data_IF_403012441878
#
_entry.id   IF_403012441878
#
_cell.length_a   1.000
_cell.length_b   1.000
_cell.length_c   1.000
_cell.angle_alpha   90.00
_cell.angle_beta   90.00
_cell.angle_gamma   90.00
#
_symmetry.space_group_name_H-M   'P 1'
#
loop_
_entity.id
_entity.type
_entity.pdbx_description
1 polymer ?
#
# COMPACT_ATOMS: atom_id res chain seq x y z
N UNK A 1 -37.72 3.27 -26.08
CA UNK A 1 -38.03 3.68 -24.92
C UNK A 1 -37.78 2.47 -23.66
N UNK A 2 -37.58 1.06 -23.70
CA UNK A 2 -37.09 0.35 -23.01
C UNK A 2 -35.95 0.48 -22.71
N UNK A 3 -34.96 0.52 -23.43
CA UNK A 3 -33.47 0.56 -22.86
C UNK A 3 -33.08 1.69 -21.88
N UNK A 4 -33.82 2.65 -21.46
CA UNK A 4 -33.23 3.21 -20.50
C UNK A 4 -34.11 3.01 -19.20
N UNK A 5 -34.97 1.76 -19.16
CA UNK A 5 -35.48 1.17 -17.71
C UNK A 5 -34.51 0.72 -16.90
N UNK A 6 -34.13 -0.24 -18.28
CA UNK A 6 -33.02 -1.48 -17.65
C UNK A 6 -31.69 -1.03 -16.99
N UNK A 7 -31.25 -0.01 -17.77
CA UNK A 7 -30.13 0.51 -17.10
C UNK A 7 -30.19 1.20 -15.65
N UNK A 8 -31.15 2.31 -15.58
CA UNK A 8 -31.64 2.91 -13.97
C UNK A 8 -32.16 2.06 -13.12
N UNK A 9 -32.72 0.25 -13.47
CA UNK A 9 -32.58 -0.11 -12.23
C UNK A 9 -31.00 -1.12 -11.87
N UNK A 10 -30.07 -1.49 -13.08
CA UNK A 10 -28.72 -2.13 -12.64
C UNK A 10 -28.42 -0.66 -11.76
N UNK A 11 -28.35 0.31 -12.35
CA UNK A 11 -27.56 1.67 -11.74
C UNK A 11 -28.10 1.50 -10.15
N UNK A 12 -29.28 1.55 -9.77
CA UNK A 12 -29.97 1.29 -8.34
C UNK A 12 -29.50 0.04 -7.94
N UNK A 13 -29.49 -0.75 -8.33
CA UNK A 13 -29.03 -1.98 -7.90
C UNK A 13 -27.29 -1.83 -7.29
N UNK A 14 -26.86 -1.93 -8.43
CA UNK A 14 -25.17 -1.13 -8.23
C UNK A 14 -24.86 -0.30 -7.05
N UNK A 15 -25.85 1.20 -7.35
CA UNK A 15 -25.58 2.23 -6.07
C UNK A 15 -25.74 1.49 -4.26
N UNK A 16 -26.65 0.57 -4.67
CA UNK A 16 -27.20 -0.36 -3.19
C UNK A 16 -26.01 -1.15 -2.59
N UNK A 17 -25.95 -1.82 -3.46
CA UNK A 17 -24.08 -2.85 -3.22
C UNK A 17 -22.92 -1.88 -2.72
N UNK A 18 -22.57 -1.07 -3.43
CA UNK A 18 -21.40 -0.08 -3.01
C UNK A 18 -22.18 0.79 -1.40
N UNK A 19 -22.97 1.23 -1.54
CA UNK A 19 -23.22 1.70 0.33
C UNK A 19 -23.55 0.93 0.75
N UNK A 20 -23.69 -0.43 0.87
CA UNK A 20 -23.82 -1.72 1.91
C UNK A 20 -22.54 -1.97 1.71
N UNK A 21 -21.22 -2.21 0.66
CA UNK A 21 -20.13 -2.37 1.05
C UNK A 21 -19.68 -1.25 1.61
N UNK A 22 -19.73 0.10 1.33
CA UNK A 22 -18.92 1.08 2.31
C UNK A 22 -19.70 1.09 3.75
N UNK A 23 -20.62 0.96 3.85
CA UNK A 23 -21.09 0.53 5.23
C UNK A 23 -20.29 -0.47 5.89
N UNK A 24 -20.13 -1.79 5.70
CA UNK A 24 -19.81 -2.61 5.88
C UNK A 24 -18.15 -2.77 6.47
N UNK A 25 -18.21 -1.57 6.10
CA UNK A 25 -16.34 -1.55 5.48
C UNK A 25 -16.22 -0.02 7.01
N UNK A 26 -17.00 0.70 7.07
CA UNK A 26 -17.45 1.79 8.18
C UNK A 26 -17.39 1.13 9.42
N UNK A 27 -18.81 0.68 9.59
CA UNK A 27 -18.81 -0.60 10.40
C UNK A 27 -17.83 -1.17 11.20
N UNK A 28 -16.79 -2.30 10.53
CA UNK A 28 -15.51 -2.81 10.38
C UNK A 28 -14.94 -2.05 10.98
N UNK A 29 -14.29 -0.87 9.94
CA UNK A 29 -13.15 0.11 11.50
C UNK A 29 -13.77 0.69 12.26
N UNK A 30 -15.00 1.24 12.69
CA UNK A 30 -15.17 1.66 14.03
C UNK A 30 -15.28 0.71 15.24
N UNK A 31 -15.64 -0.67 14.73
CA UNK A 31 -15.29 -1.83 15.65
C UNK A 31 -14.06 -2.19 15.77
N UNK A 32 -12.93 -1.92 15.12
CA UNK A 32 -11.33 -2.14 15.07
C UNK A 32 -10.85 -0.91 15.99
N UNK A 33 -11.66 -0.21 15.30
CA UNK A 33 -10.35 1.53 16.24
C UNK A 33 -10.71 1.58 17.44
N UNK A 34 -12.23 1.13 18.22
CA UNK A 34 -12.39 0.82 19.74
C UNK A 34 -11.35 -0.10 20.49
N UNK A 35 -10.98 -1.06 19.54
CA UNK A 35 -10.36 -2.12 19.93
C UNK A 35 -9.00 -1.98 19.81
N UNK A 36 -8.39 -1.58 18.93
CA UNK A 36 -6.78 -0.74 19.18
C UNK A 36 -6.67 0.49 20.00
N UNK A 37 -5.92 0.37 21.25
CA UNK A 37 -5.85 1.61 21.79
C UNK A 37 -4.51 2.29 21.55
N UNK A 38 -3.33 1.82 21.02
CA UNK A 38 -2.02 2.25 20.80
C UNK A 38 -2.11 3.23 19.27
N UNK A 39 -1.34 4.18 18.98
CA UNK A 39 -0.59 4.45 18.01
C UNK A 39 0.39 3.25 17.62
N UNK A 40 0.29 2.37 16.38
CA UNK A 40 0.88 1.17 16.06
C UNK A 40 -0.29 0.75 14.93
N UNK A 41 0.83 -0.07 14.41
CA UNK A 41 0.74 -0.92 12.87
C UNK A 41 0.13 -2.37 13.73
N UNK A 42 -1.04 -2.89 13.40
CA UNK A 42 -1.32 -4.24 14.18
C UNK A 42 -1.79 -4.92 12.86
N UNK A 43 -1.07 -6.31 12.90
CA UNK A 43 -0.96 -6.83 12.06
C UNK A 43 -3.03 -8.15 12.31
N UNK A 44 -3.11 -8.36 10.75
CA UNK A 44 -4.20 -9.33 10.61
C UNK A 44 -4.39 -9.95 10.93
N UNK A 45 -4.60 -10.86 11.86
CA UNK A 45 -4.17 -11.91 12.37
C UNK A 45 -4.55 -12.96 11.20
N UNK A 46 -5.94 -12.78 10.59
CA UNK A 46 -6.05 -13.68 9.99
C UNK A 46 -6.51 -13.05 8.89
N UNK A 47 -5.90 -13.08 7.13
CA UNK A 47 -5.99 -12.34 6.31
C UNK A 47 -7.29 -12.96 5.40
N UNK A 48 -7.92 -13.80 5.37
CA UNK A 48 -9.13 -14.23 5.05
C UNK A 48 -10.15 -14.00 5.87
N UNK A 49 -10.09 -13.78 7.43
CA UNK A 49 -11.05 -13.57 8.59
C UNK A 49 -11.98 -12.26 7.55
N UNK A 50 -11.26 -11.10 7.42
CA UNK A 50 -12.08 -10.18 6.53
C UNK A 50 -12.59 -9.94 5.34
N UNK A 51 -11.99 -10.81 4.30
CA UNK A 51 -12.52 -11.04 3.59
C UNK A 51 -13.74 -12.36 3.53
N UNK A 52 -14.39 -13.05 4.38
CA UNK A 52 -14.90 -13.93 4.69
C UNK A 52 -16.26 -12.85 5.42
N UNK A 53 -16.04 -12.40 5.89
CA UNK A 53 -16.58 -11.31 7.11
C UNK A 53 -17.46 -10.80 5.72
N UNK A 54 -16.87 -9.77 5.19
CA UNK A 54 -17.36 -8.63 4.17
C UNK A 54 -18.19 -9.75 3.03
N UNK A 55 -17.49 -10.78 2.71
CA UNK A 55 -18.59 -12.08 1.39
C UNK A 55 -19.48 -12.55 2.40
N UNK A 56 -19.72 -12.66 3.52
CA UNK A 56 -21.03 -13.06 4.69
C UNK A 56 -21.95 -12.30 4.42
N UNK A 57 -21.31 -10.97 4.67
CA UNK A 57 -22.04 -9.51 4.90
C UNK A 57 -22.85 -9.20 3.95
N UNK A 58 -22.13 -9.53 2.36
CA UNK A 58 -22.85 -9.28 0.84
C UNK A 58 -23.55 -10.15 0.25
N UNK A 59 -23.47 -11.52 1.34
CA UNK A 59 -24.08 -13.07 0.94
C UNK A 59 -23.71 -13.67 -0.33
N UNK A 60 -22.22 -13.41 -0.59
CA UNK A 60 -21.15 -13.59 -1.90
C UNK A 60 -20.78 -14.94 -1.37
N UNK A 61 -20.67 -16.10 -2.00
CA UNK A 61 -20.42 -17.42 -1.44
C UNK A 61 -18.97 -17.63 -1.26
N UNK A 62 -18.23 -16.94 -2.31
CA UNK A 62 -16.77 -17.49 -2.03
C UNK A 62 -16.02 -15.80 -2.93
N UNK A 63 -14.72 -16.41 -2.31
CA UNK A 63 -13.48 -14.76 -3.52
C UNK A 63 -13.75 -13.99 -4.62
N UNK A 64 -14.00 -15.63 -5.31
CA UNK A 64 -14.51 -15.30 -7.22
C UNK A 64 -15.58 -14.35 -7.54
N UNK A 65 -17.01 -14.84 -6.85
CA UNK A 65 -18.08 -13.86 -6.41
C UNK A 65 -17.63 -12.56 -6.07
N UNK A 66 -16.56 -12.52 -5.12
CA UNK A 66 -16.18 -11.04 -4.58
C UNK A 66 -15.11 -10.60 -5.86
N UNK A 67 -14.35 -11.19 -6.52
CA UNK A 67 -13.47 -10.38 -7.74
C UNK A 67 -14.47 -9.72 -8.44
N UNK A 68 -15.61 -10.54 -8.78
CA UNK A 68 -16.77 -9.97 -9.62
C UNK A 68 -17.25 -8.90 -9.57
N UNK A 69 -17.53 -8.85 -7.81
CA UNK A 69 -18.47 -7.77 -7.88
C UNK A 69 -17.43 -6.10 -7.29
N UNK A 70 -16.04 -6.89 -7.61
CA UNK A 70 -14.81 -5.92 -7.11
C UNK A 70 -14.88 -5.36 -8.83
N UNK A 71 -14.80 -6.42 -9.72
CA UNK A 71 -14.60 -5.38 -10.88
C UNK A 71 -15.77 -4.72 -11.75
N UNK A 72 -17.20 -5.43 -11.41
CA UNK A 72 -18.49 -4.52 -11.62
C UNK A 72 -18.30 -3.14 -11.23
N UNK A 73 -17.89 -3.13 -10.11
CA UNK A 73 -17.73 -2.11 -9.44
C UNK A 73 -16.15 -1.03 -9.96
N UNK A 74 -15.15 -1.33 -10.50
CA UNK A 74 -14.21 -0.96 -11.41
C UNK A 74 -15.20 -0.19 -12.54
N UNK A 75 -15.79 -1.14 -12.87
CA UNK A 75 -16.30 -0.71 -14.73
C UNK A 75 -17.13 0.60 -14.74
N UNK A 76 -18.01 0.28 -12.84
CA UNK A 76 -19.00 1.41 -12.64
C UNK A 76 -18.17 3.01 -12.37
N UNK A 77 -16.96 2.45 -11.79
CA UNK A 77 -16.05 3.94 -11.52
C UNK A 77 -15.24 4.52 -12.21
N UNK A 78 -15.04 3.68 -13.46
CA UNK A 78 -14.31 3.66 -14.74
C UNK A 78 -15.80 4.96 -15.81
N UNK A 79 -16.80 4.41 -15.64
CA UNK A 79 -18.15 4.58 -16.22
C UNK A 79 -17.74 6.34 -15.83
N UNK A 80 -18.40 6.14 -14.11
CA UNK A 80 -18.26 7.81 -13.84
C UNK A 80 -17.75 8.57 -14.09
N UNK A 81 -16.36 8.64 -13.88
CA UNK A 81 -14.80 8.67 -14.34
C UNK A 81 -15.32 9.35 -15.94
N UNK A 82 -15.34 8.69 -16.86
CA UNK A 82 -15.87 9.10 -17.97
C UNK A 82 -17.01 10.42 -18.17
N UNK A 83 -17.86 10.22 -17.65
CA UNK A 83 -19.32 11.04 -17.73
C UNK A 83 -18.21 12.70 -17.11
N UNK A 84 -17.87 12.21 -15.67
CA UNK A 84 -17.40 13.70 -15.12
C UNK A 84 -16.34 14.11 -15.80
N UNK A 85 -15.40 13.49 -17.07
CA UNK A 85 -14.02 14.24 -17.71
C UNK A 85 -14.93 14.66 -18.78
N UNK A 86 -16.33 14.15 -19.36
CA UNK A 86 -17.01 15.00 -20.86
C UNK A 86 -17.54 15.78 -20.13
N UNK A 87 -17.48 15.92 -18.83
CA UNK A 87 -18.52 17.10 -18.13
C UNK A 87 -17.33 17.87 -17.48
N UNK A 88 -16.16 18.25 -17.99
CA UNK A 88 -14.91 19.27 -17.41
C UNK A 88 -14.71 18.87 -16.35
N UNK A 89 -15.34 18.13 -15.71
CA UNK A 89 -15.13 17.81 -13.59
C UNK A 89 -13.63 17.12 -13.48
N UNK A 90 -12.87 17.31 -13.17
CA UNK A 90 -11.96 16.38 -12.53
C UNK A 90 -11.85 16.42 -11.17
N UNK A 91 -12.31 15.06 -10.69
CA UNK A 91 -12.65 14.61 -9.26
C UNK A 91 -11.04 13.10 -9.46
N UNK A 92 -11.27 12.90 -8.27
CA UNK A 92 -10.77 11.62 -7.93
C UNK A 92 -11.60 10.34 -8.14
N UNK A 93 -11.30 9.43 -8.57
CA UNK A 93 -11.59 8.37 -8.88
C UNK A 93 -12.01 7.48 -7.74
N UNK A 94 -12.25 7.38 -6.72
CA UNK A 94 -12.57 7.23 -5.11
C UNK A 94 -12.88 5.76 -4.99
N UNK A 95 -13.63 5.37 -5.96
CA UNK A 95 -14.25 4.20 -6.21
C UNK A 95 -13.31 2.93 -7.10
N UNK A 96 -12.58 3.59 -8.01
CA UNK A 96 -11.36 3.10 -8.57
C UNK A 96 -10.70 2.75 -7.70
N UNK A 97 -10.30 3.61 -7.23
CA UNK A 97 -9.15 3.30 -5.66
C UNK A 97 -9.12 2.37 -4.74
N UNK A 98 -10.06 2.32 -4.18
CA UNK A 98 -10.71 1.25 -3.26
C UNK A 98 -10.97 0.08 -3.97
N UNK A 99 -11.51 -0.38 -5.38
CA UNK A 99 -11.67 -1.14 -5.73
C UNK A 99 -10.16 -1.92 -6.34
N UNK A 100 -9.42 -0.95 -6.51
CA UNK A 100 -7.75 -1.41 -6.54
C UNK A 100 -7.14 -1.76 -5.72
N UNK A 101 -7.20 -1.46 -4.40
CA UNK A 101 -7.07 -1.75 -3.21
C UNK A 101 -7.61 -3.22 -2.76
N UNK A 102 -8.70 -3.69 -2.72
CA UNK A 102 -9.26 -4.99 -2.83
C UNK A 102 -8.49 -5.73 -3.76
N UNK A 103 -8.42 -5.94 -5.11
CA UNK A 103 -8.24 -6.43 -5.95
C UNK A 103 -6.60 -6.83 -5.59
N UNK A 104 -5.62 -5.98 -5.18
CA UNK A 104 -4.18 -6.23 -4.45
C UNK A 104 -4.34 -6.98 -3.78
N UNK A 105 -5.27 -6.69 -2.63
CA UNK A 105 -5.47 -7.38 -1.68
C UNK A 105 -5.81 -9.20 -2.11
N UNK A 106 -6.70 -9.44 -2.89
CA UNK A 106 -7.27 -10.89 -3.40
C UNK A 106 -5.46 -11.01 -4.16
N UNK A 107 -5.08 -10.54 -5.00
CA UNK A 107 -4.10 -11.30 -5.85
C UNK A 107 -2.83 -11.60 -4.79
N UNK A 108 -2.51 -11.03 -3.41
CA UNK A 108 -1.45 -11.17 -2.55
C UNK A 108 -1.74 -12.13 -1.81
N UNK A 109 -2.89 -12.25 -1.36
CA UNK A 109 -3.49 -13.34 -0.31
C UNK A 109 -2.38 -14.77 0.11
N UNK A 110 -2.49 -14.94 -1.58
CA UNK A 110 -1.51 -16.68 -0.38
C UNK A 110 0.22 -15.80 -0.31
N UNK A 111 0.73 -14.73 -0.74
CA UNK A 111 1.93 -14.57 -0.35
C UNK A 111 2.10 -14.24 0.71
N UNK A 112 3.63 -14.51 1.13
CA UNK A 112 4.07 -14.66 2.80
C UNK A 112 5.10 -13.54 2.80
N UNK A 113 5.47 -12.98 1.81
CA UNK A 113 6.30 -11.55 1.54
C UNK A 113 5.42 -10.15 1.37
N UNK A 114 4.09 -10.65 2.09
CA UNK A 114 2.83 -9.26 2.16
C UNK A 114 2.39 -9.51 3.59
N UNK A 115 2.75 -8.39 4.55
CA UNK A 115 1.99 -7.49 5.52
C UNK A 115 0.58 -6.94 4.95
N UNK A 116 -0.65 -7.60 6.07
CA UNK A 116 -1.75 -6.96 6.22
C UNK A 116 -1.96 -6.67 7.37
N UNK A 117 -2.34 -5.03 7.45
CA UNK A 117 -2.23 -4.48 8.80
C UNK A 117 -3.39 -3.14 8.87
N UNK A 118 -3.70 -3.00 10.33
CA UNK A 118 -4.40 -1.88 10.48
C UNK A 118 -3.12 -0.89 10.88
N UNK A 119 -3.59 0.58 10.42
CA UNK A 119 -2.64 1.54 11.25
C UNK A 119 -3.50 2.44 11.53
N UNK A 120 -3.62 3.26 13.40
CA UNK A 120 -4.14 3.79 13.66
C UNK A 120 -3.09 4.69 14.07
N UNK A 121 -3.55 6.08 13.50
CA UNK A 121 -3.45 7.37 14.02
C UNK A 121 -3.84 8.51 14.38
N UNK A 122 -3.72 9.37 15.33
CA UNK A 122 -4.44 10.20 16.00
C UNK A 122 -3.78 11.73 15.22
N UNK A 123 -4.85 12.36 14.55
CA UNK A 123 -4.35 14.23 14.27
C UNK A 123 -5.07 14.86 14.75
N UNK A 124 -4.94 16.28 15.62
CA UNK A 124 -5.93 17.30 16.09
C UNK A 124 -7.19 16.26 16.45
N UNK A 125 -6.94 15.93 17.79
CA UNK A 125 -7.57 15.13 18.19
C UNK A 125 -8.47 14.16 17.96
N UNK A 126 -8.60 14.15 16.49
CA UNK A 126 -9.53 12.91 15.83
C UNK A 126 -8.49 11.49 15.83
N UNK A 127 -9.07 10.50 15.76
CA UNK A 127 -8.18 9.48 15.58
C UNK A 127 -8.87 8.92 14.48
N UNK A 128 -7.65 8.26 13.45
CA UNK A 128 -8.14 8.01 12.33
C UNK A 128 -7.41 6.00 12.03
N UNK A 129 -8.54 4.91 11.29
CA UNK A 129 -7.74 3.73 11.54
C UNK A 129 -7.76 3.80 9.51
N UNK A 130 -6.42 2.77 9.51
CA UNK A 130 -6.60 2.42 8.00
C UNK A 130 -6.54 0.64 7.63
N UNK A 131 -6.48 0.03 6.34
CA UNK A 131 -6.48 -0.77 6.21
C UNK A 131 -4.91 -0.11 5.32
N UNK A 132 -4.09 -1.41 5.98
CA UNK A 132 -2.85 -1.59 4.71
C UNK A 132 -2.61 -2.97 4.76
N UNK A 133 -1.88 -3.13 2.91
CA UNK A 133 -1.08 -4.31 2.64
C UNK A 133 0.51 -3.79 2.25
N UNK A 134 1.06 -4.41 2.66
CA UNK A 134 2.84 -3.79 2.74
C UNK A 134 3.79 -4.77 2.10
N UNK A 135 3.99 -4.64 0.89
CA UNK A 135 5.43 -5.68 0.40
C UNK A 135 6.61 -5.75 1.27
N UNK A 136 6.70 -6.73 2.00
CA UNK A 136 8.25 -6.90 3.26
C UNK A 136 9.37 -7.05 1.84
N UNK A 137 9.01 -7.74 0.93
CA UNK A 137 10.18 -8.14 0.03
C UNK A 137 9.98 -7.61 -1.07
N UNK A 138 11.21 -7.08 -1.45
CA UNK A 138 11.03 -6.01 -3.05
C UNK A 138 11.10 -7.15 -4.04
N UNK A 139 11.63 -8.01 -4.15
CA UNK A 139 11.72 -8.90 -4.72
C UNK A 139 10.47 -9.68 -5.56
N UNK A 140 9.70 -9.66 -5.28
CA UNK A 140 8.05 -9.60 -6.03
C UNK A 140 7.90 -8.70 -7.14
N UNK A 141 8.45 -7.53 -6.53
CA UNK A 141 8.20 -6.81 -7.89
C UNK A 141 9.88 -6.55 -8.82
N UNK A 142 11.06 -6.83 -8.18
CA UNK A 142 12.09 -6.88 -8.95
C UNK A 142 12.26 -7.68 -10.14
N UNK A 143 12.43 -9.17 -9.46
CA UNK A 143 13.02 -10.26 -10.00
C UNK A 143 11.76 -10.55 -11.11
N UNK A 144 10.55 -10.19 -11.79
CA UNK A 144 9.68 -10.31 -12.58
C UNK A 144 10.57 -9.40 -13.56
N UNK A 145 10.80 -7.94 -13.47
CA UNK A 145 11.34 -6.75 -14.13
C UNK A 145 12.30 -7.48 -14.90
N UNK A 146 13.27 -7.98 -14.23
CA UNK A 146 14.89 -7.99 -14.00
C UNK A 146 14.88 -9.51 -15.23
N UNK A 147 14.12 -10.50 -14.67
CA UNK A 147 13.94 -11.61 -16.06
C UNK A 147 13.29 -11.17 -17.13
N UNK A 148 12.30 -10.28 -17.29
CA UNK A 148 12.04 -9.67 -18.66
C UNK A 148 13.11 -8.81 -19.48
N UNK A 149 13.48 -8.14 -18.72
CA UNK A 149 14.51 -7.39 -19.63
C UNK A 149 15.94 -7.45 -20.33
N UNK A 150 15.68 -6.98 -21.20
CA UNK A 150 17.33 -7.58 -21.97
C UNK A 150 18.53 -7.35 -21.08
N UNK A 151 19.18 -6.30 -20.73
CA UNK A 151 19.84 -5.98 -19.61
C UNK A 151 19.12 -4.38 -18.60
N UNK A 152 19.97 -4.91 -17.78
CA UNK A 152 19.30 -3.24 -16.90
C UNK A 152 21.10 -2.83 -16.70
N UNK A 153 21.34 -1.49 -16.13
CA UNK A 153 22.03 -0.83 -15.85
C UNK A 153 21.60 -0.16 -14.90
N UNK A 154 22.09 -0.31 -13.41
CA UNK A 154 21.90 0.52 -11.85
C UNK A 154 23.18 0.95 -11.46
N UNK A 155 22.54 3.06 -11.31
CA UNK A 155 23.55 3.74 -10.94
C UNK A 155 23.30 4.35 -9.73
N UNK A 156 24.40 4.00 -8.46
CA UNK A 156 24.26 4.80 -7.30
C UNK A 156 25.14 5.16 -6.65
N UNK A 157 25.57 6.38 -6.21
CA UNK A 157 26.57 7.02 -5.07
C UNK A 157 26.08 6.62 -4.01
N UNK A 158 25.74 5.72 -3.32
CA UNK A 158 25.39 5.63 -2.06
C UNK A 158 24.80 3.71 -1.59
N UNK A 159 25.05 3.56 -2.77
CA UNK A 159 24.71 1.87 -2.28
C UNK A 159 25.70 0.90 -2.32
N UNK A 160 25.66 0.34 -1.31
CA UNK A 160 26.65 -0.93 -1.55
C UNK A 160 26.32 -2.25 -2.28
N UNK A 161 26.86 -2.33 -3.18
CA UNK A 161 26.58 -3.63 -4.39
C UNK A 161 26.23 -5.04 -3.97
N UNK A 162 26.67 -5.20 -3.04
CA UNK A 162 26.57 -6.56 -2.59
C UNK A 162 25.11 -6.67 -1.68
N UNK A 163 24.70 -5.61 -0.72
CA UNK A 163 23.57 -5.58 -0.26
C UNK A 163 22.22 -5.28 -1.37
N UNK A 164 22.60 -4.09 -2.07
CA UNK A 164 21.37 -4.30 -3.27
C UNK A 164 21.55 -5.76 -4.13
N UNK A 165 22.16 -6.55 -4.39
CA UNK A 165 22.19 -7.39 -5.34
C UNK A 165 21.38 -8.48 -4.38
N UNK A 166 21.35 -8.45 -3.30
CA UNK A 166 21.11 -9.84 -2.27
C UNK A 166 19.16 -8.91 -2.20
N UNK A 167 19.50 -7.42 -1.92
CA UNK A 167 17.69 -7.06 -1.27
C UNK A 167 16.86 -7.31 -2.60
N UNK A 168 17.41 -6.99 -3.68
CA UNK A 168 16.83 -7.01 -5.27
C UNK A 168 16.47 -8.37 -5.70
N UNK A 169 17.45 -9.05 -5.16
CA UNK A 169 17.01 -10.61 -6.15
C UNK A 169 17.93 -10.58 -7.48
N UNK A 170 18.94 -10.37 -7.74
CA UNK A 170 19.35 -10.12 -9.02
C UNK A 170 19.68 -11.68 -9.00
N UNK A 171 20.48 -12.69 -8.43
CA UNK A 171 20.46 -13.93 -8.48
C UNK A 171 19.45 -14.46 -9.25
N UNK A 172 18.15 -14.16 -8.92
CA UNK A 172 16.67 -15.24 -8.87
C UNK A 172 16.58 -14.61 -10.68
N UNK A 173 16.93 -13.60 -10.95
CA UNK A 173 16.70 -12.82 -12.93
C UNK A 173 17.18 -14.14 -13.53
N UNK A 174 17.96 -15.24 -13.46
CA UNK A 174 18.54 -15.79 -14.25
C UNK A 174 19.91 -15.16 -15.56
N UNK A 175 20.23 -14.07 -14.85
CA UNK A 175 21.03 -13.12 -15.67
C UNK A 175 22.46 -13.50 -14.96
N UNK A 176 23.84 -13.13 -15.63
CA UNK A 176 24.78 -12.54 -15.20
C UNK A 176 24.85 -11.46 -14.54
N UNK A 177 25.30 -10.79 -13.39
CA UNK A 177 25.44 -9.89 -12.39
C UNK A 177 26.91 -9.57 -12.50
N UNK A 178 26.88 -8.14 -12.92
CA UNK A 178 28.72 -7.39 -12.26
C UNK A 178 28.28 -6.08 -11.91
N UNK A 179 29.11 -5.58 -11.40
CA UNK A 179 29.38 -4.44 -10.70
C UNK A 179 30.36 -3.58 -10.86
N UNK A 180 30.59 -2.55 -10.87
CA UNK A 180 31.79 -1.63 -10.46
C UNK A 180 31.93 -0.49 -9.65
N UNK A 181 32.91 -0.59 -8.35
CA UNK A 181 32.43 0.73 -7.50
C UNK A 181 33.47 1.41 -7.96
N UNK A 182 33.37 2.30 -8.03
CA UNK A 182 34.27 3.77 -8.78
C UNK A 182 34.23 4.68 -7.33
N UNK A 183 36.25 5.45 -7.43
CA UNK A 183 36.35 5.81 -6.23
C UNK A 183 35.57 7.19 -6.39
N UNK A 184 35.29 7.82 -5.44
CA UNK A 184 35.21 9.23 -5.24
C UNK A 184 36.05 10.23 -5.64
N UNK A 185 35.54 11.12 -6.99
CA UNK A 185 36.18 11.67 -7.65
C UNK A 185 36.97 13.02 -6.77
N UNK A 186 36.45 13.00 -5.39
CA UNK A 186 36.92 14.23 -4.22
C UNK A 186 37.66 13.84 -3.51
N UNK A 187 38.88 14.54 -3.03
CA UNK A 187 39.71 14.12 -2.18
C UNK A 187 39.49 14.44 -0.57
N UNK A 188 39.94 13.46 0.09
CA UNK A 188 39.78 13.48 1.38
C UNK A 188 39.76 14.95 2.18
N UNK A 189 40.31 15.42 1.73
CA UNK A 189 40.97 16.71 2.19
C UNK A 189 39.57 17.79 1.75
N UNK A 190 38.85 17.72 0.98
CA UNK A 190 38.18 18.88 0.74
C UNK A 190 36.21 18.06 1.60
N UNK A 191 37.02 16.91 2.52
CA UNK A 191 35.55 16.95 3.54
C UNK A 191 36.20 16.90 4.95
N UNK A 192 35.15 17.13 5.93
CA UNK A 192 35.38 17.10 6.99
C UNK A 192 33.65 16.65 7.68
N UNK A 193 33.92 15.48 8.49
CA UNK A 193 33.13 14.49 9.21
C UNK A 193 33.51 14.63 10.78
N UNK A 194 31.89 14.93 11.08
CA UNK A 194 32.55 15.01 12.57
C UNK A 194 31.41 14.13 13.41
N UNK A 195 31.74 13.36 14.28
CA UNK A 195 30.85 12.92 15.13
C UNK A 195 30.99 12.57 16.44
N UNK A 196 29.71 13.55 16.94
CA UNK A 196 29.91 14.10 18.11
C UNK A 196 29.20 12.69 19.36
N UNK A 197 29.83 12.44 20.17
CA UNK A 197 29.22 12.00 21.35
C UNK A 197 28.65 12.70 22.13
N UNK A 198 27.47 11.50 23.10
CA UNK A 198 26.46 12.17 24.28
C UNK A 198 25.49 13.01 23.69
N UNK A 199 25.35 12.87 22.00
CA UNK A 199 23.48 13.15 21.86
C UNK A 199 23.39 11.72 20.92
N UNK A 200 21.85 11.54 21.33
CA UNK A 200 20.76 10.23 19.83
C UNK A 200 19.59 11.25 20.21
N UNK A 201 19.15 10.34 18.81
CA UNK A 201 17.84 10.50 18.03
C UNK A 201 17.49 9.52 18.67
N UNK A 202 17.60 8.35 19.32
CA UNK A 202 16.72 7.28 19.55
C UNK A 202 15.64 7.78 20.48
N UNK A 203 14.59 7.00 20.25
CA UNK A 203 12.94 7.70 21.08
C UNK A 203 13.15 7.88 21.79
N UNK A 204 13.88 6.56 22.98
CA UNK A 204 13.67 6.61 24.67
C UNK A 204 14.59 7.41 24.87
N UNK A 205 15.37 8.35 24.72
CA UNK A 205 15.99 9.09 24.89
C UNK A 205 15.86 10.70 24.16
N UNK A 206 14.62 10.77 23.92
CA UNK A 206 14.12 12.53 23.31
C UNK A 206 13.39 13.08 24.41
N UNK A 207 14.37 13.83 25.18
CA UNK A 207 13.67 14.50 25.89
C UNK A 207 14.15 16.09 26.02
N UNK A 208 13.55 16.66 26.69
CA UNK A 208 14.12 18.25 26.81
C UNK A 208 15.51 18.44 26.60
N UNK A 209 16.24 17.80 27.37
CA UNK A 209 17.43 17.34 27.88
C UNK A 209 18.31 17.36 26.72
N UNK A 210 18.05 16.63 26.12
CA UNK A 210 18.50 16.06 24.71
C UNK A 210 18.47 16.74 23.71
N UNK A 211 17.13 17.53 23.76
CA UNK A 211 17.07 18.39 22.50
C UNK A 211 18.10 19.83 22.97
N UNK A 212 17.92 20.03 23.88
CA UNK A 212 19.31 21.04 24.45
C UNK A 212 20.56 21.01 24.45
N UNK A 213 21.02 19.28 24.53
CA UNK A 213 22.52 18.92 24.29
C UNK A 213 22.52 19.04 22.37
N UNK A 214 21.54 18.98 21.36
CA UNK A 214 21.60 19.32 20.36
C UNK A 214 22.26 20.57 19.74
N UNK A 215 21.45 21.51 20.56
CA UNK A 215 21.73 23.14 20.33
C UNK A 215 22.56 24.07 21.12
N UNK A 216 23.41 23.09 21.42
CA UNK A 216 24.55 23.79 22.43
C UNK A 216 26.14 22.76 22.43
#
# INVERSE_FOLDING_TARGET
>A
NELNFLDVNIHKQIIAKISDFIKILDDHFKKKNKQLVSEQEVAVKDRYYLLKYICDQLKLRNLEEFQEFLNKLLRWGDFIQEIKQEKSIYSNNYIGALVKFWIKWLKCLELKSFFYGYTVRTKKKNRYISLVISALDPREISVPILTKCYSSVHLSGTVTAEVYKNLMGFEKSGKEYTHAEMETPFSINQYSAFITWGVTSQYKYRDEKMYKKFIT
#
